data_IF_624550860933
#
_entry.id   IF_624550860933
#
_cell.length_a   1.000
_cell.length_b   1.000
_cell.length_c   1.000
_cell.angle_alpha   90.00
_cell.angle_beta   90.00
_cell.angle_gamma   90.00
#
_symmetry.space_group_name_H-M   'P 1'
#
loop_
_entity.id
_entity.type
_entity.pdbx_description
1 polymer ?
#
# COMPACT_ATOMS: atom_id res chain seq x y z
N UNK A 1 26.88 14.55 -8.27
CA UNK A 1 25.32 15.04 -8.20
C UNK A 1 25.09 14.73 -6.47
N UNK A 2 25.11 13.51 -5.85
CA UNK A 2 25.26 13.27 -4.78
C UNK A 2 26.14 14.15 -3.84
N UNK A 3 26.90 14.59 -4.09
CA UNK A 3 28.32 15.08 -3.26
C UNK A 3 27.80 16.67 -3.45
N UNK A 4 27.43 17.02 -4.16
CA UNK A 4 26.91 18.38 -4.82
C UNK A 4 25.86 18.82 -3.92
N UNK A 5 24.72 18.22 -3.69
CA UNK A 5 23.33 18.21 -2.81
C UNK A 5 24.18 18.10 -1.00
N UNK A 6 25.06 16.80 -0.72
CA UNK A 6 25.45 17.18 0.42
C UNK A 6 26.37 18.67 1.03
N UNK A 7 26.87 18.99 -0.13
CA UNK A 7 27.91 19.92 0.07
C UNK A 7 26.81 21.37 0.09
N UNK A 8 25.24 21.08 -0.37
CA UNK A 8 23.85 22.04 -0.21
C UNK A 8 23.74 22.29 1.17
N UNK A 9 24.03 21.16 2.17
CA UNK A 9 23.37 21.04 2.96
C UNK A 9 21.92 20.12 3.38
N UNK A 10 22.04 19.53 2.20
CA UNK A 10 20.50 18.69 2.32
C UNK A 10 21.19 17.26 3.25
N UNK A 11 20.22 16.79 3.33
CA UNK A 11 20.96 15.69 4.18
C UNK A 11 20.38 14.10 3.67
N UNK A 12 20.86 13.57 3.58
CA UNK A 12 20.85 11.99 2.29
C UNK A 12 19.78 11.93 1.63
N UNK A 13 19.67 12.88 0.30
CA UNK A 13 19.82 12.86 -1.00
C UNK A 13 19.24 11.52 -1.82
N UNK A 14 18.26 10.60 -1.54
CA UNK A 14 18.21 9.58 -2.16
C UNK A 14 17.91 9.73 -3.69
N UNK A 15 18.50 9.11 -4.82
CA UNK A 15 19.09 8.81 -5.95
C UNK A 15 18.35 7.54 -6.41
N UNK A 16 17.22 8.16 -6.65
CA UNK A 16 16.56 6.47 -7.29
C UNK A 16 15.85 6.98 -9.38
N UNK A 17 16.76 6.09 -10.01
CA UNK A 17 16.57 5.95 -11.32
C UNK A 17 15.16 5.61 -11.90
N UNK A 18 14.41 6.51 -12.69
CA UNK A 18 12.65 6.92 -13.14
C UNK A 18 12.81 6.54 -14.28
N UNK A 19 12.65 5.11 -15.03
CA UNK A 19 11.97 4.24 -15.77
C UNK A 19 13.59 3.77 -16.80
N UNK A 20 14.24 5.45 -17.12
CA UNK A 20 15.36 5.43 -18.34
C UNK A 20 16.49 5.54 -17.40
N UNK A 21 17.70 5.58 -18.27
CA UNK A 21 18.86 6.01 -17.63
C UNK A 21 19.12 7.67 -17.56
N UNK A 22 17.98 7.87 -18.22
CA UNK A 22 18.24 9.91 -18.39
C UNK A 22 17.48 10.40 -17.53
N UNK A 23 16.25 9.43 -16.95
CA UNK A 23 15.36 9.95 -15.98
C UNK A 23 15.82 10.08 -14.16
N UNK A 24 15.52 10.99 -13.82
CA UNK A 24 16.49 10.80 -11.78
C UNK A 24 15.50 11.41 -11.03
N UNK A 25 14.81 10.81 -10.20
CA UNK A 25 13.93 11.21 -8.79
C UNK A 25 14.54 11.25 -8.19
N UNK A 26 14.42 12.01 -7.62
CA UNK A 26 15.90 12.88 -6.07
C UNK A 26 14.74 13.39 -5.19
N UNK A 27 14.62 12.22 -3.93
CA UNK A 27 13.89 12.46 -2.91
C UNK A 27 14.10 12.80 -1.41
N UNK A 28 14.21 13.77 -0.60
CA UNK A 28 14.61 14.34 -0.28
C UNK A 28 13.85 14.97 1.41
N UNK A 29 13.75 15.14 2.57
CA UNK A 29 13.16 15.37 3.55
C UNK A 29 12.96 17.04 3.51
N UNK A 30 12.04 17.24 3.79
CA UNK A 30 11.98 18.83 4.05
C UNK A 30 12.76 19.48 4.88
N UNK A 31 13.29 20.49 4.47
CA UNK A 31 14.45 21.32 5.25
C UNK A 31 13.47 22.24 5.59
N UNK A 32 13.66 22.62 7.27
CA UNK A 32 13.25 23.51 8.24
C UNK A 32 13.57 24.87 7.32
N UNK A 33 12.53 25.27 7.56
CA UNK A 33 12.62 27.41 6.85
C UNK A 33 12.73 27.24 5.59
N UNK A 34 12.76 26.30 4.70
CA UNK A 34 12.44 26.71 3.18
C UNK A 34 10.71 26.80 2.60
N UNK A 35 10.20 28.04 2.23
CA UNK A 35 8.60 28.39 2.22
C UNK A 35 8.59 28.03 0.52
N UNK A 36 8.51 26.49 0.32
CA UNK A 36 7.63 26.09 -1.20
C UNK A 36 8.69 25.53 -1.86
N UNK A 37 7.84 24.10 -2.53
CA UNK A 37 8.60 23.02 -3.24
C UNK A 37 9.01 23.68 -4.28
N UNK A 38 8.70 24.74 -4.83
CA UNK A 38 9.31 24.89 -5.98
C UNK A 38 10.38 26.02 -6.36
N UNK A 39 10.48 26.61 -4.88
CA UNK A 39 11.78 27.42 -4.16
C UNK A 39 12.97 26.37 -4.69
N UNK A 40 12.84 25.21 -3.55
CA UNK A 40 13.51 24.07 -3.87
C UNK A 40 14.23 23.61 -4.95
N UNK A 41 13.17 23.09 -5.77
CA UNK A 41 13.17 22.99 -6.71
C UNK A 41 14.01 23.17 -8.24
N UNK A 42 14.13 24.78 -8.23
CA UNK A 42 14.74 25.78 -8.66
C UNK A 42 16.46 25.70 -8.46
N UNK A 43 16.23 25.75 -7.08
CA UNK A 43 17.65 26.05 -6.32
C UNK A 43 18.57 24.69 -6.64
N UNK A 44 17.73 23.31 -6.38
CA UNK A 44 18.24 22.16 -6.75
C UNK A 44 18.94 21.96 -8.13
N UNK A 45 17.88 22.52 -9.07
CA UNK A 45 18.32 22.24 -10.42
C UNK A 45 19.50 23.22 -10.92
N UNK A 46 19.79 24.42 -10.26
CA UNK A 46 20.93 25.36 -10.69
C UNK A 46 22.01 24.72 -9.90
N UNK A 47 22.23 24.43 -8.91
CA UNK A 47 23.06 23.41 -8.16
C UNK A 47 23.35 22.35 -9.23
N UNK A 48 22.64 21.25 -9.61
CA UNK A 48 22.52 20.61 -10.21
C UNK A 48 23.18 20.54 -11.92
N UNK A 49 23.09 22.20 -12.33
CA UNK A 49 23.41 22.32 -13.65
C UNK A 49 24.85 23.12 -13.77
N UNK A 50 25.30 23.96 -12.57
CA UNK A 50 26.16 24.08 -12.17
C UNK A 50 27.47 22.93 -11.96
N UNK A 51 27.29 22.29 -11.25
CA UNK A 51 28.15 21.15 -10.80
C UNK A 51 28.31 19.86 -12.39
N UNK A 52 27.07 19.77 -12.97
CA UNK A 52 27.37 18.94 -14.10
C UNK A 52 27.42 19.39 -15.46
N UNK A 53 28.10 20.70 -15.33
CA UNK A 53 27.85 21.57 -16.88
C UNK A 53 26.65 21.03 -17.75
N UNK A 54 25.90 19.95 -17.52
CA UNK A 54 24.57 19.39 -18.12
C UNK A 54 23.15 20.46 -18.13
N UNK A 55 22.35 20.82 -19.06
CA UNK A 55 21.51 21.09 -19.19
C UNK A 55 20.25 19.79 -18.33
N UNK A 56 19.96 20.14 -17.33
CA UNK A 56 18.66 19.15 -16.68
C UNK A 56 17.69 20.12 -16.60
N UNK A 57 16.54 19.73 -16.80
CA UNK A 57 15.47 20.05 -16.58
C UNK A 57 14.31 19.37 -16.03
N UNK A 58 13.78 20.21 -15.16
CA UNK A 58 12.68 19.47 -14.13
C UNK A 58 11.79 19.09 -14.74
N UNK A 59 10.79 17.77 -14.98
CA UNK A 59 10.08 17.36 -15.40
C UNK A 59 8.98 17.99 -14.13
N UNK A 60 9.16 17.23 -13.18
CA UNK A 60 7.64 17.49 -12.13
C UNK A 60 8.99 17.47 -11.04
N UNK A 61 7.83 18.75 -9.67
CA UNK A 61 8.53 19.09 -8.47
C UNK A 61 7.26 18.70 -7.70
N UNK A 62 7.01 17.50 -6.77
CA UNK A 62 6.16 17.00 -6.35
C UNK A 62 6.82 17.51 -4.78
N UNK A 63 5.93 18.70 -4.00
CA UNK A 63 6.45 18.74 -2.55
C UNK A 63 4.81 18.54 -1.70
N UNK A 64 5.27 17.17 -0.91
CA UNK A 64 4.55 17.31 0.54
C UNK A 64 5.12 17.81 1.57
N UNK A 65 4.00 18.57 2.30
CA UNK A 65 4.20 19.24 3.56
C UNK A 65 4.33 17.93 4.76
N UNK A 66 5.58 18.34 5.84
CA UNK A 66 5.51 17.39 6.87
C UNK A 66 3.38 16.96 7.65
N UNK A 67 3.51 18.37 7.52
CA UNK A 67 2.21 18.37 8.27
C UNK A 67 0.93 17.56 7.39
N UNK A 68 0.84 17.68 6.43
CA UNK A 68 -0.42 16.90 5.59
C UNK A 68 0.40 15.61 5.22
N UNK A 69 1.59 15.54 5.60
CA UNK A 69 2.10 14.13 5.48
C UNK A 69 1.80 13.27 7.12
N UNK A 70 1.69 13.58 7.78
CA UNK A 70 1.34 12.98 9.31
C UNK A 70 -0.03 12.80 8.98
N UNK A 71 -0.55 14.04 9.02
CA UNK A 71 -2.22 13.44 8.29
C UNK A 71 -3.15 12.32 7.91
N UNK A 72 -2.07 12.43 6.28
CA UNK A 72 -2.29 11.18 5.64
C UNK A 72 -1.88 9.88 6.16
N UNK A 73 -1.13 10.08 6.38
CA UNK A 73 -0.16 8.84 7.30
C UNK A 73 -1.21 8.44 8.27
N UNK A 74 -1.89 8.76 9.09
CA UNK A 74 -2.15 8.68 10.50
C UNK A 74 -4.20 8.60 9.86
N UNK A 75 -4.29 9.23 8.84
CA UNK A 75 -5.79 8.95 8.63
C UNK A 75 -6.04 7.67 8.12
N UNK A 76 -4.54 7.34 6.56
CA UNK A 76 -4.63 6.02 6.09
C UNK A 76 -4.97 4.73 7.01
N UNK A 77 -3.85 4.86 7.89
CA UNK A 77 -3.79 3.84 8.96
C UNK A 77 -5.06 3.67 9.91
N UNK A 78 -5.57 4.47 10.40
CA UNK A 78 -6.58 4.62 10.95
C UNK A 78 -7.94 4.28 9.69
N UNK A 79 -7.89 4.53 8.78
CA UNK A 79 -9.35 3.89 7.56
C UNK A 79 -8.69 2.31 7.74
N UNK A 80 -7.78 1.77 7.34
CA UNK A 80 -7.11 0.45 7.42
C UNK A 80 -7.41 -0.55 8.66
N UNK A 81 -7.61 0.25 9.36
CA UNK A 81 -7.40 -0.30 11.14
C UNK A 81 -9.56 -0.61 11.17
N UNK A 82 -10.17 0.36 10.92
CA UNK A 82 -11.34 0.40 10.74
C UNK A 82 -11.74 -0.46 9.48
N UNK A 83 -11.74 -0.49 8.17
CA UNK A 83 -11.89 -1.66 7.29
C UNK A 83 -11.44 -2.94 8.00
N UNK A 84 -10.52 -3.46 8.61
CA UNK A 84 -10.53 -4.42 9.18
C UNK A 84 -11.26 -4.86 10.28
N UNK A 85 -11.72 -3.98 11.40
CA UNK A 85 -12.45 -4.40 11.98
C UNK A 85 -14.19 -4.86 11.62
N UNK A 86 -14.19 -3.96 10.73
CA UNK A 86 -15.64 -3.99 9.97
C UNK A 86 -15.53 -4.99 9.19
N UNK A 87 -15.01 -5.40 8.81
CA UNK A 87 -14.85 -7.10 7.69
C UNK A 87 -14.75 -7.87 8.97
N UNK A 88 -14.29 -8.03 9.92
CA UNK A 88 -14.31 -9.07 10.85
C UNK A 88 -15.98 -9.17 11.74
N UNK A 89 -16.44 -8.18 11.63
CA UNK A 89 -17.81 -8.38 12.48
C UNK A 89 -18.65 -8.35 11.37
N UNK A 90 -18.61 -8.14 10.23
CA UNK A 90 -19.20 -8.65 9.18
C UNK A 90 -18.90 -10.24 8.53
N UNK A 91 -18.28 -10.50 8.56
CA UNK A 91 -17.46 -11.98 8.75
C UNK A 91 -18.21 -12.86 9.81
N UNK A 92 -17.83 -12.49 11.15
CA UNK A 92 -17.87 -12.87 12.22
C UNK A 92 -19.95 -13.13 12.44
N UNK A 93 -20.87 -12.36 12.05
CA UNK A 93 -22.03 -12.59 11.97
C UNK A 93 -23.01 -13.10 11.15
N UNK A 94 -21.92 -13.25 9.57
CA UNK A 94 -22.57 -13.53 8.49
C UNK A 94 -22.06 -15.33 8.08
N UNK A 95 -21.07 -15.71 8.82
CA UNK A 95 -21.00 -17.10 8.91
C UNK A 95 -20.18 -17.81 10.56
N UNK A 96 -20.29 -19.18 10.88
CA UNK A 96 -20.05 -20.19 11.60
C UNK A 96 -18.42 -19.32 12.21
N UNK A 97 -17.93 -19.41 13.68
CA UNK A 97 -16.94 -19.10 13.94
C UNK A 97 -15.39 -19.27 13.20
N UNK A 98 -16.02 -20.97 13.03
CA UNK A 98 -14.67 -21.94 12.17
C UNK A 98 -13.95 -21.13 11.06
N UNK A 99 -15.16 -21.06 10.01
CA UNK A 99 -14.62 -20.41 8.93
C UNK A 99 -14.21 -19.10 8.98
N UNK A 100 -14.98 -17.83 10.21
CA UNK A 100 -14.46 -16.43 10.02
C UNK A 100 -13.51 -16.71 10.74
N UNK A 101 -13.11 -17.35 11.75
CA UNK A 101 -11.44 -17.43 11.77
C UNK A 101 -10.37 -18.25 10.87
N UNK A 102 -10.90 -18.69 9.84
CA UNK A 102 -9.90 -19.11 8.60
C UNK A 102 -9.57 -17.75 7.88
N UNK A 103 -10.95 -16.62 7.60
CA UNK A 103 -10.67 -15.59 6.69
C UNK A 103 -9.76 -14.91 7.07
N UNK A 104 -10.05 -14.29 8.89
CA UNK A 104 -8.87 -13.57 9.63
C UNK A 104 -7.83 -13.75 8.94
N UNK A 105 -7.21 -15.42 9.59
CA UNK A 105 -5.85 -15.34 9.29
C UNK A 105 -5.52 -15.27 7.85
N UNK A 106 -6.07 -15.67 7.01
CA UNK A 106 -5.72 -15.59 5.30
C UNK A 106 -5.75 -13.84 5.47
N UNK A 107 -6.48 -13.02 5.64
CA UNK A 107 -6.45 -11.35 5.27
C UNK A 107 -5.10 -11.21 6.18
N UNK A 108 -4.95 -11.39 7.96
CA UNK A 108 -3.64 -11.19 8.12
C UNK A 108 -2.30 -11.53 7.59
N UNK A 109 -2.11 -12.92 6.97
CA UNK A 109 -1.27 -12.96 6.49
C UNK A 109 -0.44 -12.49 4.89
N UNK A 110 -1.58 -11.66 4.55
CA UNK A 110 -2.10 -10.75 3.12
C UNK A 110 -1.53 -9.28 3.70
N UNK A 111 -1.86 -8.76 4.52
CA UNK A 111 -1.54 -7.66 5.19
C UNK A 111 0.29 -7.37 5.74
N UNK A 112 0.15 -8.40 6.38
CA UNK A 112 1.86 -8.95 6.85
C UNK A 112 2.85 -8.90 5.74
N UNK A 113 2.25 -9.62 4.80
CA UNK A 113 3.79 -10.02 3.33
C UNK A 113 3.73 -9.19 2.74
N UNK A 114 3.02 -7.77 2.58
CA UNK A 114 2.60 -6.85 1.66
C UNK A 114 3.52 -6.01 2.59
N UNK A 115 3.34 -5.53 3.82
CA UNK A 115 4.14 -4.83 4.55
C UNK A 115 5.52 -5.15 4.59
N UNK A 116 5.51 -6.60 5.11
CA UNK A 116 6.99 -7.14 4.97
C UNK A 116 7.90 -6.52 3.51
N UNK A 117 7.08 -6.95 2.86
CA UNK A 117 8.25 -7.04 1.41
C UNK A 117 8.19 -5.62 1.27
N UNK A 118 6.73 -4.80 1.75
CA UNK A 118 7.37 -2.86 1.34
C UNK A 118 8.61 -2.42 1.83
N UNK A 119 8.15 -3.02 3.60
CA UNK A 119 9.08 -2.66 4.36
C UNK A 119 10.78 -3.20 4.17
N UNK A 120 10.67 -4.26 3.38
CA UNK A 120 12.38 -4.55 2.93
C UNK A 120 12.84 -3.53 2.31
N UNK A 121 12.19 -3.10 1.09
CA UNK A 121 12.27 -2.41 0.08
C UNK A 121 12.52 -1.10 0.21
N UNK A 122 12.05 -0.30 1.58
CA UNK A 122 12.60 0.76 2.19
C UNK A 122 11.24 1.72 1.18
N UNK A 123 10.05 1.21 1.06
CA UNK A 123 9.51 1.53 -0.26
C UNK A 123 8.12 2.67 1.10
N UNK A 124 8.32 4.49 0.89
CA UNK A 124 7.55 4.84 1.42
C UNK A 124 6.05 4.82 1.38
N UNK A 125 5.53 4.59 2.37
CA UNK A 125 3.68 4.55 2.67
C UNK A 125 3.15 5.33 2.13
N UNK A 126 2.77 6.04 0.89
CA UNK A 126 2.03 7.26 0.35
C UNK A 126 0.21 6.70 0.18
N UNK A 127 -0.40 7.76 -0.09
CA UNK A 127 -1.91 7.22 -0.02
C UNK A 127 -2.39 6.31 -0.99
N UNK A 128 -1.43 6.18 -1.86
CA UNK A 128 -1.57 5.30 -3.30
C UNK A 128 -1.15 4.01 -3.04
N UNK A 129 -0.23 3.74 -2.01
CA UNK A 129 0.21 2.36 -1.65
C UNK A 129 -1.21 2.07 -0.86
N UNK A 130 -1.74 2.87 0.43
CA UNK A 130 -2.95 2.69 1.51
C UNK A 130 -3.61 2.08 0.35
N UNK A 131 -4.32 3.02 -0.74
CA UNK A 131 -5.41 2.70 -1.40
C UNK A 131 -4.98 1.43 -2.33
N UNK A 132 -3.52 1.18 -2.77
CA UNK A 132 -3.52 -0.33 -3.39
C UNK A 132 -3.75 -1.35 -2.47
N UNK A 133 -3.64 -1.33 -1.33
CA UNK A 133 -3.64 -2.32 -0.28
C UNK A 133 -4.96 -2.56 0.07
N UNK A 134 -5.71 -1.40 0.38
CA UNK A 134 -7.02 -1.73 0.28
C UNK A 134 -7.95 -2.58 -0.73
N UNK A 135 -7.60 -2.21 -2.11
CA UNK A 135 -7.59 -2.54 -3.53
C UNK A 135 -7.48 -4.20 -3.25
N UNK A 136 -6.28 -4.62 -2.74
CA UNK A 136 -5.72 -6.04 -3.04
C UNK A 136 -7.20 -6.60 -1.53
N UNK A 137 -6.98 -5.95 -0.23
CA UNK A 137 -8.20 -6.87 0.44
C UNK A 137 -9.08 -6.73 0.21
N UNK A 138 -9.91 -6.37 -0.59
CA UNK A 138 -11.10 -6.43 -1.32
C UNK A 138 -11.22 -7.40 -2.18
N UNK A 139 -10.11 -7.59 -3.20
CA UNK A 139 -10.04 -8.79 -4.02
C UNK A 139 -10.30 -9.90 -3.34
N UNK A 140 -9.08 -10.57 -1.75
CA UNK A 140 -8.80 -11.34 -1.55
C UNK A 140 -9.85 -11.44 -0.20
N UNK A 141 -10.65 -10.86 0.41
CA UNK A 141 -11.84 -11.04 0.83
C UNK A 141 -13.15 -11.76 -0.03
N UNK A 142 -13.59 -10.67 -1.03
CA UNK A 142 -14.28 -11.12 -1.99
C UNK A 142 -14.02 -12.74 -2.53
N UNK A 143 -12.88 -13.24 -3.03
CA UNK A 143 -12.54 -14.85 -3.17
C UNK A 143 -12.53 -15.45 -2.00
N UNK A 144 -12.35 -14.97 -0.65
CA UNK A 144 -12.36 -15.95 0.33
C UNK A 144 -14.05 -16.25 0.72
N UNK A 145 -14.92 -15.12 0.84
CA UNK A 145 -16.47 -15.05 0.76
C UNK A 145 -16.92 -15.91 -0.43
N UNK A 146 -16.53 -16.00 -1.48
CA UNK A 146 -17.17 -17.14 -2.59
C UNK A 146 -16.42 -17.98 -2.20
N UNK A 147 -15.42 -18.81 -1.87
CA UNK A 147 -15.20 -19.96 -1.88
C UNK A 147 -15.66 -20.52 -0.30
N UNK A 148 -15.73 -20.07 0.60
CA UNK A 148 -16.61 -19.98 2.11
C UNK A 148 -18.03 -20.37 1.76
N UNK A 149 -18.86 -19.42 0.57
CA UNK A 149 -19.85 -20.26 0.15
C UNK A 149 -20.12 -21.29 -0.55
N UNK A 150 -19.35 -21.64 -1.17
CA UNK A 150 -19.26 -22.83 -1.94
C UNK A 150 -19.30 -23.98 -1.16
N UNK A 151 -18.36 -24.07 -0.24
CA UNK A 151 -18.29 -25.16 0.96
C UNK A 151 -19.31 -24.95 1.31
N UNK A 152 -19.65 -24.07 2.52
CA UNK A 152 -21.49 -24.36 3.02
C UNK A 152 -22.35 -25.02 1.82
N UNK A 153 -22.47 -24.34 0.30
CA UNK A 153 -23.57 -25.23 -0.68
C UNK A 153 -23.20 -26.65 -0.94
N UNK A 154 -21.87 -26.56 -0.89
CA UNK A 154 -21.21 -28.21 -1.60
C UNK A 154 -21.77 -28.71 -0.37
N UNK A 155 -21.30 -28.84 1.04
CA UNK A 155 -22.08 -29.76 2.57
C UNK A 155 -23.17 -29.92 2.46
N UNK A 156 -24.31 -29.11 2.59
CA UNK A 156 -26.07 -28.96 2.20
C UNK A 156 -25.98 -29.80 1.22
N UNK A 157 -25.84 -29.65 -0.19
CA UNK A 157 -25.73 -30.95 -1.14
C UNK A 157 -25.66 -32.03 -1.33
N UNK A 158 -24.27 -32.48 -0.56
CA UNK A 158 -23.56 -33.89 -0.23
C UNK A 158 -24.61 -34.20 0.85
N UNK A 159 -25.10 -33.76 1.70
CA UNK A 159 -26.46 -34.01 3.23
C UNK A 159 -27.80 -34.43 2.37
N UNK A 160 -28.06 -34.12 1.46
CA UNK A 160 -29.41 -33.86 0.37
C UNK A 160 -29.06 -35.15 -0.26
N UNK A 161 -27.81 -35.27 -1.11
CA UNK A 161 -28.03 -36.02 -2.02
C UNK A 161 -27.82 -37.88 -1.05
N UNK A 162 -27.53 -38.08 0.11
CA UNK A 162 -27.07 -38.94 0.66
C UNK A 162 -28.88 -39.60 1.32
N UNK A 163 -29.93 -38.45 1.35
CA UNK A 163 -30.90 -38.52 2.17
C UNK A 163 -31.45 -39.03 0.57
N UNK A 164 -31.70 -38.85 -0.70
CA UNK A 164 -32.24 -38.90 -1.69
C UNK A 164 -31.76 -40.78 -2.47
N UNK A 165 -30.34 -40.80 -2.22
CA UNK A 165 -29.88 -41.84 -2.08
C UNK A 165 -30.46 -43.49 -1.36
N UNK A 166 -30.61 -42.75 0.21
CA UNK A 166 -31.65 -43.71 1.15
C UNK A 166 -33.13 -43.96 1.03
N UNK A 167 -33.84 -43.45 0.14
CA UNK A 167 -35.17 -43.37 -0.15
C UNK A 167 -35.32 -44.14 -1.48
N UNK A 168 -34.40 -43.81 -2.21
CA UNK A 168 -35.06 -44.84 -3.24
C UNK A 168 -34.13 -46.16 -3.37
N UNK A 169 -33.51 -46.84 -2.55
CA UNK A 169 -33.39 -47.82 -2.17
C UNK A 169 -34.16 -48.69 -1.32
N UNK A 170 -35.35 -48.35 -1.41
CA UNK A 170 -36.67 -48.83 -0.19
C UNK A 170 -37.60 -48.96 -1.05
#
# INVERSE_FOLDING_TARGET
MREALQKAGYEEPQLQNFGSSHDIMVRMPPTEGETGGQVLGSKVVTIINEATNQNAAVKRIEFVGPSVGADLAQTGAMALLVALISILVYVGFRFEWRLAAGVVIALAHDVIITLGILSLFHIEIDLTIVASLMSVIGYSLNDSIVVSDRIRETSAKSVAGRLTKSLTCR
#
